data_IF_714051338330
#
_entry.id   IF_714051338330
#
_cell.length_a   1.000
_cell.length_b   1.000
_cell.length_c   1.000
_cell.angle_alpha   90.00
_cell.angle_beta   90.00
_cell.angle_gamma   90.00
#
_symmetry.space_group_name_H-M   'P 1'
#
loop_
_entity.id
_entity.type
_entity.pdbx_description
1 polymer ?
#
# COMPACT_ATOMS: atom_id res chain seq x y z
N UNK A 1 -7.31 19.62 17.81
CA UNK A 1 -8.59 18.69 17.96
C UNK A 1 -8.10 17.32 18.26
N UNK A 2 -8.47 16.40 18.96
CA UNK A 2 -7.87 15.01 19.26
C UNK A 2 -7.69 14.21 18.00
N UNK A 3 -7.04 13.88 17.20
CA UNK A 3 -6.69 12.82 16.55
C UNK A 3 -7.79 11.75 15.73
N UNK A 4 -8.90 11.25 16.70
CA UNK A 4 -9.55 10.56 16.50
C UNK A 4 -10.64 11.53 16.09
N UNK A 5 -11.15 12.44 16.51
CA UNK A 5 -12.46 13.36 16.24
C UNK A 5 -11.93 14.01 14.67
N UNK A 6 -10.81 13.81 14.38
CA UNK A 6 -10.17 14.43 12.98
C UNK A 6 -10.74 13.31 12.23
N UNK A 7 -9.84 12.05 12.18
CA UNK A 7 -10.49 10.85 11.90
C UNK A 7 -11.98 10.43 11.60
N UNK A 8 -12.51 10.59 12.49
CA UNK A 8 -14.07 10.22 12.34
C UNK A 8 -14.95 11.43 11.36
N UNK A 9 -14.43 12.11 11.19
CA UNK A 9 -14.59 13.42 10.63
C UNK A 9 -14.27 13.51 9.24
N UNK A 10 -13.12 13.01 8.60
CA UNK A 10 -12.58 12.54 7.49
C UNK A 10 -13.07 11.19 6.87
N UNK A 11 -13.61 10.24 7.92
CA UNK A 11 -14.49 9.19 6.95
C UNK A 11 -15.45 9.99 6.56
N UNK A 12 -16.53 10.77 7.27
CA UNK A 12 -17.85 11.02 6.72
C UNK A 12 -17.94 11.70 5.40
N UNK A 13 -16.73 12.61 5.54
CA UNK A 13 -16.11 13.56 4.62
C UNK A 13 -15.90 12.64 2.82
N UNK A 14 -15.46 11.50 2.95
CA UNK A 14 -14.80 10.72 2.28
C UNK A 14 -16.01 10.01 1.84
N UNK A 15 -16.77 9.38 2.91
CA UNK A 15 -18.16 8.40 2.59
C UNK A 15 -19.09 8.92 1.59
N UNK A 16 -19.25 10.66 2.04
CA UNK A 16 -20.65 11.38 1.40
C UNK A 16 -19.86 11.73 -0.28
N UNK A 17 -18.30 11.75 -0.38
CA UNK A 17 -17.73 11.99 -1.70
C UNK A 17 -17.73 10.56 -2.32
N UNK A 18 -17.89 9.77 -1.76
CA UNK A 18 -17.76 8.25 -2.52
C UNK A 18 -19.54 8.47 -3.05
N UNK A 19 -20.82 8.73 -2.64
CA UNK A 19 -21.46 8.91 -2.42
C UNK A 19 -21.94 9.33 -4.31
N UNK A 20 -21.58 10.55 -3.95
CA UNK A 20 -21.55 11.32 -5.27
C UNK A 20 -20.82 11.18 -6.62
N UNK A 21 -19.40 10.17 -6.14
CA UNK A 21 -18.96 9.84 -7.11
C UNK A 21 -19.55 8.58 -7.90
N UNK A 22 -20.54 7.20 -7.13
CA UNK A 22 -20.93 6.25 -7.41
C UNK A 22 -22.36 6.53 -8.30
N UNK A 23 -22.61 7.42 -7.86
CA UNK A 23 -24.05 7.89 -8.39
C UNK A 23 -23.71 8.78 -9.77
N UNK A 24 -22.63 9.26 -10.12
CA UNK A 24 -22.55 10.24 -11.37
C UNK A 24 -21.49 9.51 -12.41
N UNK A 25 -21.54 10.03 -13.57
CA UNK A 25 -20.25 9.45 -14.39
C UNK A 25 -19.78 10.36 -14.32
N UNK A 26 -19.53 11.35 -13.31
CA UNK A 26 -18.51 12.27 -13.64
C UNK A 26 -16.68 11.78 -13.05
N UNK A 27 -15.95 11.76 -14.21
CA UNK A 27 -14.40 12.35 -13.67
C UNK A 27 -14.42 13.30 -12.90
N UNK A 28 -14.87 14.67 -12.57
CA UNK A 28 -14.65 15.33 -11.86
C UNK A 28 -14.96 14.54 -10.37
N UNK A 29 -16.43 13.95 -10.07
CA UNK A 29 -16.78 13.67 -8.88
C UNK A 29 -15.19 12.36 -8.29
N UNK A 30 -14.73 11.53 -9.04
CA UNK A 30 -14.33 10.50 -9.00
C UNK A 30 -12.96 11.06 -8.26
N UNK A 31 -12.60 12.24 -9.23
CA UNK A 31 -11.30 12.76 -8.44
C UNK A 31 -11.27 13.90 -7.07
N UNK A 32 -12.46 14.12 -7.14
CA UNK A 32 -12.62 14.32 -5.55
C UNK A 32 -12.81 13.78 -4.65
N UNK A 33 -12.85 12.36 -4.82
CA UNK A 33 -13.25 11.48 -3.99
C UNK A 33 -11.56 10.79 -4.11
N UNK A 34 -11.10 11.01 -4.85
CA UNK A 34 -9.62 10.61 -4.87
C UNK A 34 -8.74 10.90 -3.70
N UNK A 35 -8.99 12.77 -3.76
CA UNK A 35 -8.54 13.31 -3.29
C UNK A 35 -8.83 13.20 -1.66
N UNK A 36 -9.86 12.72 -1.29
CA UNK A 36 -10.65 12.55 -0.12
C UNK A 36 -10.14 11.52 0.48
N UNK A 37 -9.84 9.93 -0.42
CA UNK A 37 -8.88 8.85 -0.41
C UNK A 37 -8.07 8.75 0.60
N UNK A 38 -7.20 10.08 -0.11
CA UNK A 38 -6.03 10.45 0.06
C UNK A 38 -5.45 10.77 1.27
N UNK A 39 -6.22 11.93 2.05
CA UNK A 39 -6.58 12.25 3.21
C UNK A 39 -6.57 11.67 4.09
N UNK A 40 -8.04 10.86 4.24
CA UNK A 40 -8.51 10.03 5.33
C UNK A 40 -6.90 8.74 5.35
N UNK A 41 -6.55 8.44 4.69
CA UNK A 41 -4.87 7.76 4.79
C UNK A 41 -4.29 8.37 5.38
N UNK A 42 -3.70 9.80 4.57
CA UNK A 42 -2.64 10.09 5.50
C UNK A 42 -3.32 10.76 7.18
N UNK A 43 -4.77 11.09 7.11
CA UNK A 43 -5.13 11.01 8.60
C UNK A 43 -5.16 9.61 9.73
N UNK A 44 -5.33 8.43 9.12
CA UNK A 44 -5.71 7.21 9.75
C UNK A 44 -3.93 6.97 10.09
N UNK A 45 -3.13 7.61 9.08
CA UNK A 45 -1.57 6.97 9.49
C UNK A 45 -0.97 7.83 10.60
N UNK A 46 -1.46 9.42 10.88
CA UNK A 46 -1.16 9.48 11.47
C UNK A 46 -2.19 9.81 13.16
N UNK A 47 -3.02 9.60 12.82
CA UNK A 47 -3.57 8.74 14.14
C UNK A 47 -3.24 7.35 14.81
N UNK A 48 -2.65 6.61 14.05
CA UNK A 48 -1.99 5.54 14.21
C UNK A 48 -0.30 5.80 14.98
N UNK A 49 0.01 7.13 14.41
CA UNK A 49 1.55 7.23 15.03
C UNK A 49 0.98 7.79 16.25
N UNK A 50 0.05 8.88 16.48
CA UNK A 50 -0.10 9.54 17.84
C UNK A 50 -0.39 8.24 18.54
N UNK A 51 -0.66 7.23 18.43
CA UNK A 51 -1.39 6.04 19.15
C UNK A 51 -0.24 5.49 19.89
N UNK A 52 0.96 5.45 19.05
CA UNK A 52 2.18 4.73 19.05
C UNK A 52 3.07 5.53 19.93
N UNK A 53 3.03 6.93 20.05
CA UNK A 53 4.31 7.86 20.38
C UNK A 53 5.39 7.60 21.39
N UNK A 54 4.44 6.91 22.63
CA UNK A 54 5.00 6.53 23.55
C UNK A 54 5.87 5.22 23.87
N UNK A 55 5.13 4.37 22.91
CA UNK A 55 6.01 2.69 23.58
C UNK A 55 6.97 3.33 21.71
N UNK A 56 6.74 3.47 21.01
CA UNK A 56 8.41 3.12 20.11
C UNK A 56 9.88 3.67 20.61
N UNK A 57 9.66 5.02 21.14
CA UNK A 57 10.83 5.49 21.80
C UNK A 57 11.44 4.39 23.06
N UNK A 58 10.96 3.36 23.23
CA UNK A 58 11.78 2.45 24.18
C UNK A 58 12.46 1.38 23.26
N UNK A 59 11.69 1.24 21.92
CA UNK A 59 12.35 0.58 20.88
C UNK A 59 13.64 0.99 20.38
N UNK A 60 13.44 2.29 20.15
CA UNK A 60 14.33 3.42 19.21
C UNK A 60 15.81 3.25 20.07
N UNK A 61 15.50 3.03 21.67
CA UNK A 61 16.48 3.45 22.50
C UNK A 61 17.31 1.90 22.37
N UNK A 62 16.90 1.24 22.58
CA UNK A 62 17.30 -0.30 22.40
C UNK A 62 18.16 -0.56 21.08
N UNK A 63 17.10 -0.72 20.26
CA UNK A 63 17.50 -0.19 18.46
C UNK A 63 19.17 0.15 18.53
N UNK A 64 19.09 1.34 18.60
CA UNK A 64 20.60 1.59 18.82
C UNK A 64 21.88 1.58 19.75
N UNK A 65 21.43 0.94 20.50
CA UNK A 65 21.91 0.34 21.92
C UNK A 65 22.35 -1.18 21.59
N UNK A 66 21.95 -1.45 20.75
CA UNK A 66 22.19 -2.89 20.48
C UNK A 66 21.61 -4.00 21.81
N UNK A 67 20.62 -3.16 22.54
CA UNK A 67 20.16 -4.13 23.07
C UNK A 67 19.31 -5.29 22.83
N UNK A 68 18.45 -6.01 23.22
CA UNK A 68 17.68 -7.45 22.72
C UNK A 68 16.20 -6.79 23.42
N UNK A 69 15.63 -6.96 22.11
CA UNK A 69 14.28 -6.80 21.92
C UNK A 69 13.16 -7.94 22.69
N UNK A 70 12.28 -7.19 23.65
CA UNK A 70 11.43 -8.59 23.82
C UNK A 70 10.88 -8.90 23.20
N UNK A 71 9.89 -9.59 22.87
CA UNK A 71 8.99 -10.59 21.94
C UNK A 71 7.46 -9.37 21.61
N UNK A 72 7.54 -8.95 22.55
CA UNK A 72 6.19 -7.36 22.49
C UNK A 72 6.85 -6.49 21.99
N UNK A 73 7.64 -6.08 21.70
CA UNK A 73 8.89 -4.97 21.32
C UNK A 73 9.16 -5.40 19.61
N UNK A 74 8.91 -6.57 19.26
CA UNK A 74 9.65 -7.31 17.76
C UNK A 74 8.16 -6.85 17.37
N UNK A 75 7.45 -7.52 17.74
CA UNK A 75 5.76 -7.25 17.28
C UNK A 75 5.47 -5.80 17.32
N UNK A 76 5.44 -4.72 17.75
CA UNK A 76 5.35 -3.20 17.72
C UNK A 76 6.51 -2.78 16.88
N UNK A 77 7.88 -3.22 16.34
CA UNK A 77 8.33 -2.83 15.28
C UNK A 77 8.29 -3.57 14.10
N UNK A 78 7.39 -4.54 14.26
CA UNK A 78 6.76 -5.29 13.02
C UNK A 78 5.61 -4.59 12.63
N UNK A 79 4.86 -4.28 13.61
CA UNK A 79 3.63 -3.35 13.11
C UNK A 79 3.85 -1.92 12.84
N UNK A 80 4.84 -1.66 13.26
CA UNK A 80 5.62 0.09 12.72
C UNK A 80 5.45 -0.06 11.40
N UNK A 81 6.30 -1.33 10.59
CA UNK A 81 7.77 -1.15 9.87
C UNK A 81 6.91 -1.31 8.50
N UNK A 82 5.74 -2.53 8.70
CA UNK A 82 5.31 -3.54 7.80
C UNK A 82 3.70 -4.12 8.31
N UNK A 83 3.27 -3.26 9.04
CA UNK A 83 2.01 -3.33 9.63
C UNK A 83 1.41 -3.03 8.48
N UNK A 84 1.22 -2.02 7.65
CA UNK A 84 -0.25 -1.64 6.61
C UNK A 84 -0.40 -2.31 5.67
N UNK A 85 1.01 -3.03 5.37
CA UNK A 85 1.35 -3.78 4.13
C UNK A 85 0.97 -5.26 4.61
N UNK A 86 0.76 -5.50 5.89
CA UNK A 86 0.18 -6.95 6.28
C UNK A 86 -1.26 -6.78 6.05
N UNK A 87 -1.67 -5.77 6.60
CA UNK A 87 -3.39 -5.46 6.49
C UNK A 87 -3.64 -5.31 5.27
N UNK A 88 -3.20 -4.59 4.65
CA UNK A 88 -3.52 -4.61 3.24
C UNK A 88 -3.57 -6.33 2.68
N UNK A 89 -2.49 -6.94 2.39
CA UNK A 89 -2.64 -8.51 1.96
C UNK A 89 -3.27 -9.05 2.30
N UNK A 90 -3.92 -8.73 4.18
CA UNK A 90 -4.94 -9.66 4.58
C UNK A 90 -6.29 -9.20 4.09
N UNK A 91 -6.25 -8.20 3.71
CA UNK A 91 -8.08 -7.99 3.29
C UNK A 91 -8.21 -7.82 1.66
N UNK A 92 -7.13 -7.72 0.93
CA UNK A 92 -6.59 -8.35 -0.58
C UNK A 92 -7.58 -9.27 -0.97
N UNK A 93 -8.42 -8.94 -1.66
CA UNK A 93 -8.93 -10.51 -2.61
C UNK A 93 -9.12 -10.53 -3.67
N UNK A 94 -8.98 -9.65 -4.87
CA UNK A 94 -8.87 -9.21 -6.31
C UNK A 94 -7.42 -10.17 -7.12
N UNK A 95 -6.70 -10.06 -6.08
CA UNK A 95 -5.73 -10.64 -7.34
C UNK A 95 -5.85 -12.28 -8.35
N UNK A 96 -6.78 -12.65 -7.47
CA UNK A 96 -7.09 -13.98 -8.78
C UNK A 96 -7.93 -13.02 -9.93
N UNK A 97 -9.07 -12.31 -9.76
CA UNK A 97 -9.66 -11.48 -10.88
C UNK A 97 -8.71 -11.04 -12.18
N UNK A 98 -7.49 -10.22 -11.32
CA UNK A 98 -6.58 -9.73 -12.01
C UNK A 98 -5.69 -10.28 -13.02
N UNK A 99 -5.35 -11.69 -12.38
CA UNK A 99 -4.90 -12.53 -13.08
C UNK A 99 -5.78 -13.40 -13.88
N UNK A 100 -6.61 -13.77 -13.93
CA UNK A 100 -7.65 -13.89 -14.76
C UNK A 100 -7.90 -13.35 -16.51
N UNK A 101 -7.37 -11.96 -15.67
CA UNK A 101 -8.20 -10.66 -16.61
C UNK A 101 -7.07 -10.16 -17.43
N UNK A 102 -5.53 -10.33 -16.39
CA UNK A 102 -4.62 -10.73 -17.19
C UNK A 102 -4.22 -11.16 -18.30
N UNK A 103 -4.39 -12.83 -17.89
CA UNK A 103 -4.57 -13.84 -18.97
C UNK A 103 -5.42 -13.76 -20.21
N UNK A 104 -6.63 -13.19 -19.89
CA UNK A 104 -7.37 -13.20 -20.89
C UNK A 104 -6.92 -12.12 -22.40
N UNK A 105 -6.45 -10.99 -21.46
CA UNK A 105 -5.70 -10.00 -22.49
C UNK A 105 -4.58 -10.62 -23.23
N UNK A 106 -3.77 -11.56 -22.83
CA UNK A 106 -2.70 -12.04 -23.30
C UNK A 106 -3.34 -13.12 -24.32
N UNK A 107 -4.32 -13.74 -23.60
CA UNK A 107 -4.62 -14.60 -25.06
C UNK A 107 -5.03 -14.49 -25.91
N UNK A 108 -6.05 -12.92 -25.98
CA UNK A 108 -6.45 -11.80 -27.15
C UNK A 108 -5.33 -11.50 -28.16
N UNK A 109 -4.15 -11.35 -27.38
CA UNK A 109 -3.49 -10.41 -28.02
C UNK A 109 -2.79 -11.67 -29.01
N UNK A 110 -2.03 -12.98 -28.70
CA UNK A 110 -2.27 -14.34 -28.88
C UNK A 110 -2.69 -14.42 -30.50
N UNK A 111 -4.12 -14.52 -30.09
CA UNK A 111 -5.19 -14.78 -31.60
C UNK A 111 -4.60 -13.57 -32.31
N UNK A 112 -5.10 -12.41 -32.31
CA UNK A 112 -4.57 -11.80 -33.50
C UNK A 112 -3.42 -11.83 -34.17
N UNK A 113 -2.20 -11.57 -33.39
CA UNK A 113 -1.14 -12.20 -33.74
C UNK A 113 -0.59 -13.55 -34.75
N UNK A 114 -1.71 -14.39 -33.89
CA UNK A 114 -2.15 -15.86 -34.74
C UNK A 114 -2.48 -15.74 -36.13
N UNK A 115 -3.28 -14.92 -36.28
CA UNK A 115 -4.22 -14.07 -37.43
C UNK A 115 -3.68 -13.31 -38.83
N UNK A 116 -2.81 -12.81 -38.16
CA UNK A 116 -1.79 -11.74 -38.65
C UNK A 116 -2.30 -10.32 -38.36
N UNK A 117 -1.10 -9.97 -37.24
CA UNK A 117 -1.30 -8.48 -36.80
C UNK A 117 -0.87 -7.69 -37.88
N UNK A 118 -1.26 -7.54 -39.06
CA UNK A 118 -0.86 -6.47 -40.18
C UNK A 118 -1.60 -5.37 -40.46
N UNK A 119 -3.23 -5.67 -40.31
CA UNK A 119 -4.17 -4.98 -40.83
C UNK A 119 -4.45 -3.02 -39.54
N UNK A 120 -5.44 -2.47 -39.81
CA UNK A 120 -5.41 -1.22 -38.86
C UNK A 120 -6.24 -2.13 -38.03
N UNK A 121 -7.44 -2.72 -37.99
CA UNK A 121 -7.94 -2.97 -36.20
C UNK A 121 -7.37 -3.60 -35.94
N UNK A 122 -6.75 -4.46 -36.46
CA UNK A 122 -5.97 -5.83 -35.46
C UNK A 122 -4.84 -4.67 -34.58
N UNK A 123 -4.12 -3.78 -35.35
CA UNK A 123 -3.59 -3.05 -34.56
C UNK A 123 -4.19 -2.01 -33.60
N UNK A 124 -5.18 -1.29 -33.95
CA UNK A 124 -6.05 -0.95 -32.71
C UNK A 124 -6.22 -1.60 -31.79
N UNK A 125 -6.74 -2.97 -31.94
CA UNK A 125 -7.80 -3.64 -30.90
C UNK A 125 -6.14 -4.07 -29.84
N UNK A 126 -4.95 -4.30 -30.56
CA UNK A 126 -3.53 -4.53 -29.71
C UNK A 126 -3.11 -3.21 -29.02
N UNK A 127 -3.64 -2.23 -29.26
CA UNK A 127 -3.66 -0.73 -28.77
C UNK A 127 -4.68 -0.83 -27.52
N UNK A 128 -6.01 -1.11 -27.84
CA UNK A 128 -6.77 -1.27 -26.57
C UNK A 128 -6.46 -2.36 -25.52
N UNK A 129 -6.13 -3.61 -25.97
CA UNK A 129 -5.71 -4.53 -25.06
C UNK A 129 -4.63 -4.12 -23.99
N UNK A 130 -3.51 -3.50 -25.06
CA UNK A 130 -2.32 -3.07 -24.11
C UNK A 130 -2.79 -1.50 -22.78
N UNK A 131 -3.82 -0.98 -23.23
CA UNK A 131 -4.60 0.01 -22.72
C UNK A 131 -4.76 -0.43 -21.03
N UNK A 132 -5.75 -1.68 -21.34
CA UNK A 132 -6.65 -2.58 -20.39
C UNK A 132 -5.56 -3.13 -19.30
N UNK A 133 -4.43 -3.82 -20.12
CA UNK A 133 -3.23 -4.84 -19.24
C UNK A 133 -2.57 -3.08 -18.28
N UNK A 134 -2.52 -2.05 -19.07
CA UNK A 134 -1.66 -0.87 -18.26
C UNK A 134 -2.56 -0.73 -17.00
N UNK A 135 -3.88 -0.69 -17.16
CA UNK A 135 -4.63 -0.45 -15.83
C UNK A 135 -4.38 -1.88 -14.75
N UNK A 136 -4.07 -2.75 -14.88
CA UNK A 136 -4.34 -4.04 -13.80
C UNK A 136 -2.84 -4.15 -13.53
N UNK A 137 -1.97 -4.28 -14.49
CA UNK A 137 -0.47 -4.42 -13.89
C UNK A 137 -0.12 -3.79 -12.66
N UNK A 138 -0.23 -2.40 -12.43
CA UNK A 138 0.24 -1.95 -11.14
C UNK A 138 -0.57 -2.13 -9.98
N UNK A 139 -1.61 -2.93 -10.25
CA UNK A 139 -2.16 -3.67 -8.57
C UNK A 139 -1.58 -4.99 -8.53
N UNK A 140 -1.44 -5.38 -9.47
CA UNK A 140 -0.26 -6.91 -8.99
C UNK A 140 0.51 -6.38 -8.48
N UNK A 141 1.80 -5.49 -9.65
CA UNK A 141 2.77 -5.37 -8.94
C UNK A 141 2.84 -4.91 -7.39
N UNK A 142 2.04 -4.17 -7.06
CA UNK A 142 1.94 -3.60 -5.80
C UNK A 142 1.80 -4.34 -4.66
N UNK A 143 0.66 -5.28 -5.45
CA UNK A 143 0.20 -6.53 -4.27
C UNK A 143 1.60 -7.34 -3.53
N UNK A 144 2.42 -7.71 -4.83
CA UNK A 144 3.78 -8.50 -5.00
C UNK A 144 5.10 -7.75 -4.44
N UNK A 145 4.68 -6.24 -4.58
CA UNK A 145 5.95 -5.31 -3.68
C UNK A 145 5.82 -5.56 -2.09
N UNK A 146 4.43 -5.38 -1.52
CA UNK A 146 3.81 -5.40 -0.24
C UNK A 146 4.29 -6.87 0.14
N UNK A 147 4.10 -7.75 -0.29
CA UNK A 147 4.33 -9.11 0.07
C UNK A 147 6.07 -9.44 0.12
N UNK A 148 6.95 -9.01 -1.00
CA UNK A 148 8.34 -8.75 -1.01
C UNK A 148 8.57 -7.93 0.37
N UNK A 149 8.18 -6.99 0.41
CA UNK A 149 8.37 -5.99 1.73
C UNK A 149 8.37 -6.77 2.98
N UNK A 150 7.48 -7.34 3.66
CA UNK A 150 6.86 -8.08 4.55
C UNK A 150 8.24 -9.39 4.53
N UNK A 151 8.36 -10.11 3.94
CA UNK A 151 9.64 -11.16 3.08
C UNK A 151 10.99 -10.76 4.03
N UNK A 152 11.22 -9.17 3.16
CA UNK A 152 12.47 -8.56 3.29
C UNK A 152 12.42 -7.93 4.69
N UNK A 153 11.48 -7.82 5.60
CA UNK A 153 11.46 -7.72 7.07
C UNK A 153 11.64 -8.56 7.71
N UNK A 154 10.94 -9.52 7.62
CA UNK A 154 11.19 -10.79 8.22
C UNK A 154 12.68 -11.89 8.03
N UNK A 155 12.90 -11.26 6.95
CA UNK A 155 14.44 -12.30 7.00
C UNK A 155 15.17 -11.57 7.81
N UNK A 156 15.36 -10.14 7.07
CA UNK A 156 16.20 -9.06 7.92
C UNK A 156 16.09 -9.20 9.32
N UNK A 157 15.04 -9.27 10.30
CA UNK A 157 14.89 -9.16 11.22
C UNK A 157 14.91 -10.63 12.14
N UNK A 158 15.28 -11.59 11.45
CA UNK A 158 15.30 -13.16 11.60
C UNK A 158 16.34 -13.16 12.30
N UNK A 159 16.25 -13.62 14.06
CA UNK A 159 17.48 -13.79 14.71
C UNK A 159 18.16 -12.44 15.42
N UNK A 160 19.23 -12.12 15.96
CA UNK A 160 19.23 -11.41 16.68
C UNK A 160 19.84 -9.91 15.77
N UNK A 161 19.44 -9.01 16.36
CA UNK A 161 19.28 -7.70 15.32
C UNK A 161 20.91 -6.86 15.97
N UNK A 162 21.81 -7.10 15.10
CA UNK A 162 23.16 -6.19 15.71
C UNK A 162 23.28 -4.63 15.69
N UNK A 163 24.46 -4.09 16.32
CA UNK A 163 24.25 -3.05 16.48
C UNK A 163 24.11 -2.25 14.66
N UNK A 164 24.34 -2.58 13.84
CA UNK A 164 24.18 -1.78 12.33
C UNK A 164 22.98 -2.18 12.13
N UNK A 165 22.43 -3.69 12.28
CA UNK A 165 21.09 -3.59 11.76
C UNK A 165 19.97 -2.65 12.55
N UNK A 166 20.30 -2.58 14.15
CA UNK A 166 19.47 -1.91 14.44
C UNK A 166 19.73 -0.25 14.49
N UNK A 167 20.77 0.35 13.95
CA UNK A 167 20.49 2.02 13.55
C UNK A 167 19.96 2.05 12.48
N UNK A 168 20.19 0.94 11.50
CA UNK A 168 19.20 1.18 10.12
C UNK A 168 18.00 1.16 10.15
N UNK A 169 17.41 0.11 11.42
CA UNK A 169 16.00 -0.04 11.62
C UNK A 169 15.47 1.65 12.46
N UNK A 170 16.13 1.89 13.43
CA UNK A 170 16.08 3.08 14.39
C UNK A 170 15.77 4.23 13.04
N UNK A 171 16.57 4.46 12.17
CA UNK A 171 16.67 5.51 10.92
C UNK A 171 15.52 4.80 10.29
N UNK A 172 14.81 3.97 10.28
CA UNK A 172 13.84 3.68 9.14
C UNK A 172 12.63 4.52 9.78
N UNK A 173 12.32 3.46 11.43
CA UNK A 173 11.35 4.11 12.72
C UNK A 173 11.38 5.71 12.91
N UNK A 174 12.00 6.50 12.82
CA UNK A 174 12.53 7.68 12.84
C UNK A 174 12.35 8.68 11.78
N UNK A 175 12.26 8.10 10.25
CA UNK A 175 11.74 8.76 9.15
C UNK A 175 10.59 8.38 9.40
N UNK A 176 9.48 7.48 9.41
CA UNK A 176 8.29 6.95 9.59
C UNK A 176 8.14 8.07 10.83
N UNK A 177 8.30 8.61 10.79
CA UNK A 177 7.92 9.22 12.46
C UNK A 177 7.59 10.50 12.47
N UNK A 178 8.48 11.00 11.74
CA UNK A 178 9.05 12.39 11.65
C UNK A 178 7.94 12.94 9.93
N UNK A 179 7.21 12.56 9.17
CA UNK A 179 6.78 12.32 8.05
C UNK A 179 5.38 13.33 8.32
N UNK A 180 5.83 13.76 9.49
CA UNK A 180 4.17 14.76 9.53
C UNK A 180 4.25 16.41 9.12
N UNK A 181 4.60 15.84 8.17
CA UNK A 181 4.38 17.44 6.99
C UNK A 181 5.01 17.38 6.09
N UNK A 182 4.14 16.70 4.89
CA UNK A 182 3.89 16.50 3.51
C UNK A 182 2.58 16.81 3.21
#
# INVERSE_FOLDING_TARGET
MAPELQLSTKVKETLKTAEQALDSDSTRHYREFDEHIRQLEATAREAFQAKLQHDYKGILNKLEKAKPLTESEREMLKLLIVGEAKYYLKHENDLENWRVELNRLVEEIERIEATGANDIDSLLHIQALCRDARHILPDITYYYSEKERIDRFEKATSGQIDAEKGRILAGVIRAMMASEKM
#
